data_IF_683062080439
#
_entry.id   IF_683062080439
#
_cell.length_a   1.000
_cell.length_b   1.000
_cell.length_c   1.000
_cell.angle_alpha   90.00
_cell.angle_beta   90.00
_cell.angle_gamma   90.00
#
_symmetry.space_group_name_H-M   'P 1'
#
loop_
_entity.id
_entity.type
_entity.pdbx_description
1 polymer ?
#
# COMPACT_ATOMS: atom_id res chain seq x y z
N UNK A 1 -12.36 -12.92 -1.11
CA UNK A 1 -12.17 -11.53 -0.46
C UNK A 1 -13.12 -11.12 0.36
N UNK A 2 -12.86 -11.03 1.47
CA UNK A 2 -13.97 -10.34 2.59
C UNK A 2 -14.01 -8.95 2.23
N UNK A 3 -15.01 -8.03 2.95
CA UNK A 3 -15.39 -6.95 3.21
C UNK A 3 -14.75 -5.93 3.61
N UNK A 4 -13.87 -7.07 4.68
CA UNK A 4 -12.22 -6.32 5.45
C UNK A 4 -11.18 -5.93 4.56
N UNK A 5 -11.01 -7.21 3.53
CA UNK A 5 -9.90 -7.21 2.93
C UNK A 5 -9.90 -6.20 1.70
N UNK A 6 -11.30 -5.50 1.37
CA UNK A 6 -11.47 -4.72 0.53
C UNK A 6 -11.18 -3.42 1.06
N UNK A 7 -11.71 -3.18 2.26
CA UNK A 7 -11.11 -2.19 3.15
C UNK A 7 -10.16 -1.60 3.44
N UNK A 8 -9.54 -2.59 3.74
CA UNK A 8 -8.01 -2.44 3.69
C UNK A 8 -6.83 -2.29 2.71
N UNK A 9 -7.27 -2.95 1.39
CA UNK A 9 -6.62 -2.73 0.09
C UNK A 9 -7.08 -0.97 -0.03
N UNK A 10 -8.30 -0.49 -0.03
CA UNK A 10 -8.44 0.80 -0.20
C UNK A 10 -7.57 1.23 0.45
N UNK A 11 -7.33 1.51 1.86
CA UNK A 11 -6.86 2.10 2.46
C UNK A 11 -5.34 2.07 2.37
N UNK A 12 -4.40 0.88 1.84
CA UNK A 12 -3.19 0.76 1.30
C UNK A 12 -3.16 0.89 -0.08
N UNK A 13 -4.03 1.43 -1.30
CA UNK A 13 -4.15 2.11 -2.09
C UNK A 13 -3.80 3.70 -1.99
N UNK A 14 -4.64 4.14 -1.23
CA UNK A 14 -4.93 5.65 -0.74
C UNK A 14 -3.53 6.02 -0.41
N UNK A 15 -2.75 5.27 0.95
CA UNK A 15 -1.70 5.47 1.48
C UNK A 15 -0.24 5.53 0.29
N UNK A 16 -0.32 4.45 -0.48
CA UNK A 16 0.32 4.58 -1.09
C UNK A 16 0.55 5.49 -2.14
N UNK A 17 -0.62 6.11 -2.84
CA UNK A 17 -0.84 6.96 -3.87
C UNK A 17 -0.20 8.73 -2.99
N UNK A 18 -0.62 8.90 -1.99
CA UNK A 18 0.17 9.88 -0.77
C UNK A 18 1.73 9.77 -0.87
N UNK A 19 2.59 8.49 -0.76
CA UNK A 19 4.04 8.59 -0.69
C UNK A 19 3.89 8.61 -1.89
N UNK A 20 3.41 8.69 -3.33
CA UNK A 20 4.16 8.50 -4.39
C UNK A 20 4.15 9.99 -4.43
N UNK A 21 3.23 10.77 -4.11
CA UNK A 21 3.50 12.64 -4.26
C UNK A 21 4.51 13.02 -3.43
N UNK A 22 5.46 12.41 -2.06
CA UNK A 22 6.05 13.07 -1.54
C UNK A 22 7.77 12.49 -2.33
N UNK A 23 8.74 13.17 -2.09
CA UNK A 23 9.78 12.99 -2.10
C UNK A 23 10.44 11.94 -2.14
N UNK A 24 11.40 11.31 -2.82
CA UNK A 24 11.87 9.71 -2.34
C UNK A 24 12.79 9.89 -1.57
N UNK A 25 12.81 9.02 -0.33
CA UNK A 25 13.82 9.21 0.87
C UNK A 25 13.53 7.69 1.47
N UNK A 26 14.25 7.04 1.65
CA UNK A 26 14.74 5.42 2.45
C UNK A 26 13.45 5.37 3.18
N UNK A 27 13.01 5.95 3.68
CA UNK A 27 11.51 5.88 4.95
C UNK A 27 10.09 5.30 3.42
N UNK A 28 10.43 6.61 2.75
CA UNK A 28 9.01 7.05 1.79
C UNK A 28 9.29 5.69 1.23
N UNK A 29 10.40 5.02 0.42
CA UNK A 29 10.81 3.77 -0.13
C UNK A 29 10.59 2.66 0.80
N UNK A 30 10.46 2.49 1.59
CA UNK A 30 10.75 1.39 2.84
C UNK A 30 9.07 0.99 3.00
N UNK A 31 8.59 2.33 3.30
CA UNK A 31 6.95 2.16 3.06
C UNK A 31 6.12 1.99 1.75
N UNK A 32 6.55 2.10 1.32
CA UNK A 32 5.80 1.56 -0.08
C UNK A 32 5.92 0.16 -0.79
N UNK A 33 7.55 -0.32 -0.46
CA UNK A 33 7.38 -1.98 -0.35
C UNK A 33 7.00 -2.70 1.02
N UNK A 34 6.57 -2.38 1.88
CA UNK A 34 5.98 -2.58 2.85
C UNK A 34 3.94 -2.65 2.22
N UNK A 35 3.49 -1.86 1.67
CA UNK A 35 2.31 -1.31 1.19
C UNK A 35 2.49 -2.54 -0.29
N UNK A 36 3.23 -2.92 -0.83
CA UNK A 36 2.98 -3.83 -2.22
C UNK A 36 3.40 -5.05 -1.59
N UNK A 37 3.96 -5.27 -0.40
CA UNK A 37 3.74 -7.14 -0.21
C UNK A 37 2.78 -6.95 0.63
N UNK A 38 1.79 -5.87 1.35
CA UNK A 38 0.66 -6.08 1.99
C UNK A 38 -0.27 -6.62 0.73
N UNK A 39 -0.57 -5.60 -0.27
CA UNK A 39 -1.12 -5.52 -1.31
C UNK A 39 -1.66 -7.33 -2.05
N UNK A 40 0.06 -7.88 -2.28
CA UNK A 40 -0.08 -9.25 -2.84
C UNK A 40 -0.18 -10.16 -1.54
N UNK A 41 -0.05 -9.80 -0.42
CA UNK A 41 -0.64 -11.17 0.49
C UNK A 41 -2.22 -10.65 0.61
N UNK A 42 -2.80 -9.91 0.46
CA UNK A 42 -4.48 -9.94 0.04
C UNK A 42 -4.86 -10.43 -1.00
N UNK A 43 -3.80 -10.72 -1.88
CA UNK A 43 -4.17 -11.13 -3.41
C UNK A 43 -4.64 -10.38 -4.09
N UNK A 44 -4.16 -9.26 -4.41
CA UNK A 44 -4.71 -8.07 -5.21
C UNK A 44 -3.19 -7.96 -5.87
N UNK A 45 -3.21 -8.38 -7.28
CA UNK A 45 -2.29 -7.69 -8.30
C UNK A 45 -2.36 -7.20 -9.13
#
# INVERSE_FOLDING_TARGET
MTAGQVLEYGALVSRRDELRQLQENEEVTAELNLIEERIKELGFE
#
